data_IF_764639968712
#
_entry.id   IF_764639968712
#
_cell.length_a   1.000
_cell.length_b   1.000
_cell.length_c   1.000
_cell.angle_alpha   90.00
_cell.angle_beta   90.00
_cell.angle_gamma   90.00
#
_symmetry.space_group_name_H-M   'P 1'
#
loop_
_entity.id
_entity.type
_entity.pdbx_description
1 polymer ?
#
# COMPACT_ATOMS: atom_id res chain seq x y z
N UNK A 1 22.44 23.46 -0.30
CA UNK A 1 21.70 23.95 -1.72
C UNK A 1 20.50 24.55 -1.14
N UNK A 2 20.28 26.33 -1.44
CA UNK A 2 19.19 27.15 -1.33
C UNK A 2 18.14 25.87 -1.84
N UNK A 3 16.86 25.27 -1.20
CA UNK A 3 15.63 25.06 -1.50
C UNK A 3 15.15 25.89 -2.73
N UNK A 4 15.10 24.96 -4.29
CA UNK A 4 14.31 25.58 -5.37
C UNK A 4 13.22 26.06 -4.83
N UNK A 5 12.54 26.94 -4.82
CA UNK A 5 11.45 27.73 -5.05
C UNK A 5 10.31 27.32 -6.43
N UNK A 6 9.90 26.44 -6.10
CA UNK A 6 8.94 26.13 -7.60
C UNK A 6 7.35 27.21 -7.92
N UNK A 7 7.20 27.72 -7.04
CA UNK A 7 6.19 29.14 -7.04
C UNK A 7 7.09 30.29 -7.91
N UNK A 8 8.10 30.23 -7.52
CA UNK A 8 8.80 31.14 -8.21
C UNK A 8 9.53 31.19 -9.43
N UNK A 9 9.64 29.66 -9.75
CA UNK A 9 9.88 29.15 -11.21
C UNK A 9 8.98 28.83 -11.73
N UNK A 10 7.64 28.78 -11.47
CA UNK A 10 6.24 28.85 -12.45
C UNK A 10 6.06 30.35 -12.36
N UNK A 11 6.51 31.49 -11.82
CA UNK A 11 6.18 32.98 -11.63
C UNK A 11 4.40 32.78 -11.37
N UNK A 12 4.37 31.82 -10.09
CA UNK A 12 2.77 32.29 -9.89
C UNK A 12 2.86 32.03 -8.48
N UNK A 13 1.64 32.60 -7.80
CA UNK A 13 1.13 33.40 -6.11
C UNK A 13 1.33 31.30 -5.83
N UNK A 14 1.89 31.47 -4.54
CA UNK A 14 1.69 29.93 -3.58
C UNK A 14 0.48 29.99 -3.20
N UNK A 15 -0.72 30.86 -3.26
CA UNK A 15 -1.81 30.30 -3.24
C UNK A 15 -2.80 30.30 -4.71
N UNK A 16 -2.14 29.93 -5.71
CA UNK A 16 -2.29 29.84 -7.13
C UNK A 16 -3.41 28.56 -7.10
N UNK A 17 -4.56 28.45 -8.06
CA UNK A 17 -5.31 27.47 -8.33
C UNK A 17 -4.51 26.11 -9.33
N UNK A 18 -4.67 25.09 -9.08
CA UNK A 18 -4.13 24.03 -10.20
C UNK A 18 -4.15 24.54 -11.52
N UNK A 19 -5.11 25.39 -11.82
CA UNK A 19 -5.48 25.28 -12.86
C UNK A 19 -4.25 26.64 -14.14
N UNK A 20 -4.28 27.46 -13.06
CA UNK A 20 -3.57 28.97 -12.88
C UNK A 20 -1.68 28.19 -12.93
N UNK A 21 -1.41 27.34 -12.00
CA UNK A 21 -0.26 26.67 -11.98
C UNK A 21 0.22 25.71 -13.54
N UNK A 22 -0.39 24.98 -14.27
CA UNK A 22 -0.67 24.57 -15.57
C UNK A 22 -0.89 25.46 -16.33
N UNK A 23 -1.53 26.53 -16.67
CA UNK A 23 -1.49 27.59 -17.66
C UNK A 23 0.16 28.26 -17.53
N UNK A 24 0.68 28.33 -16.65
CA UNK A 24 2.10 29.48 -16.41
C UNK A 24 2.91 28.24 -16.87
N UNK A 25 3.08 27.21 -16.45
CA UNK A 25 3.76 26.09 -16.68
C UNK A 25 3.73 25.64 -18.45
N UNK A 26 2.24 25.82 -19.09
CA UNK A 26 2.09 25.88 -20.28
C UNK A 26 2.71 27.16 -21.17
N UNK A 27 2.84 28.46 -20.32
CA UNK A 27 3.57 29.05 -20.84
C UNK A 27 4.56 29.37 -20.96
N UNK A 28 5.29 29.27 -20.14
CA UNK A 28 7.13 29.56 -19.63
C UNK A 28 7.54 28.36 -20.63
N UNK A 29 7.34 27.06 -20.59
CA UNK A 29 7.37 25.72 -21.46
C UNK A 29 7.41 25.94 -22.55
N UNK A 30 6.52 27.23 -23.68
CA UNK A 30 6.74 27.25 -24.61
C UNK A 30 8.16 27.99 -25.37
N UNK A 31 8.42 28.87 -24.39
CA UNK A 31 10.59 29.42 -24.81
C UNK A 31 11.58 28.34 -24.50
N UNK A 32 11.26 27.42 -24.20
CA UNK A 32 12.58 25.98 -24.18
C UNK A 32 12.09 24.84 -24.41
N UNK A 33 13.75 24.33 -25.41
CA UNK A 33 12.84 22.84 -25.92
C UNK A 33 13.49 21.89 -25.02
N UNK A 34 12.70 20.44 -25.64
CA UNK A 34 12.55 19.78 -24.65
C UNK A 34 13.61 18.82 -23.97
N UNK A 35 14.96 19.85 -24.61
CA UNK A 35 16.48 19.23 -23.77
C UNK A 35 16.82 19.99 -22.90
N UNK A 36 15.83 21.26 -22.81
CA UNK A 36 16.39 22.18 -21.64
C UNK A 36 16.46 21.99 -20.42
N UNK A 37 17.51 22.56 -19.81
CA UNK A 37 17.47 22.36 -18.61
C UNK A 37 16.37 22.88 -17.46
N UNK A 38 16.20 24.15 -17.93
CA UNK A 38 15.20 25.03 -17.79
C UNK A 38 14.13 24.12 -17.87
N UNK A 39 13.23 23.57 -18.75
CA UNK A 39 12.09 23.31 -19.21
C UNK A 39 11.69 21.73 -17.96
N UNK A 40 13.04 20.99 -17.98
CA UNK A 40 12.98 19.90 -17.09
C UNK A 40 12.58 20.52 -15.73
N UNK A 41 13.19 21.75 -15.32
CA UNK A 41 12.71 22.59 -13.98
C UNK A 41 11.53 23.15 -13.88
N UNK A 42 10.76 23.35 -14.87
CA UNK A 42 9.86 23.70 -15.28
C UNK A 42 8.49 22.26 -14.80
N UNK A 43 9.31 21.31 -15.41
CA UNK A 43 8.14 20.41 -15.74
C UNK A 43 8.62 19.54 -14.25
N UNK A 44 9.42 19.93 -13.65
CA UNK A 44 9.56 19.21 -11.97
C UNK A 44 8.84 20.11 -11.29
N UNK A 45 8.51 21.49 -11.60
CA UNK A 45 7.66 22.40 -10.65
C UNK A 45 6.56 22.18 -10.94
N UNK A 46 5.94 22.00 -12.11
CA UNK A 46 4.42 22.10 -12.40
C UNK A 46 4.02 20.04 -12.20
N UNK A 47 4.74 19.34 -12.00
CA UNK A 47 4.12 17.74 -11.25
C UNK A 47 4.32 18.15 -9.96
N UNK A 48 5.14 19.14 -9.01
CA UNK A 48 5.09 19.01 -7.48
C UNK A 48 3.95 19.78 -7.61
N UNK A 49 3.53 21.37 -7.97
CA UNK A 49 2.60 22.15 -7.32
C UNK A 49 1.36 21.74 -8.20
N UNK A 50 0.93 20.99 -8.72
CA UNK A 50 -0.28 20.37 -9.67
C UNK A 50 -0.94 19.30 -8.66
N UNK A 51 -0.03 18.58 -8.12
CA UNK A 51 -0.46 17.65 -6.71
C UNK A 51 -0.87 17.65 -5.93
N UNK A 52 -1.89 17.71 -5.33
CA UNK A 52 -2.21 18.34 -4.22
C UNK A 52 -1.29 18.13 -3.04
N UNK A 53 -1.04 16.44 -2.91
CA UNK A 53 0.10 15.94 -1.63
C UNK A 53 1.32 16.52 -1.80
N UNK A 54 1.89 16.59 -3.02
CA UNK A 54 3.06 17.06 -3.79
C UNK A 54 3.50 18.49 -2.66
N UNK A 55 2.44 19.55 -3.64
CA UNK A 55 1.91 20.64 -3.16
C UNK A 55 2.31 21.04 -1.30
N UNK A 56 1.62 20.19 -1.33
CA UNK A 56 1.41 20.09 0.70
C UNK A 56 2.92 20.40 1.38
N UNK A 57 3.45 19.15 0.53
CA UNK A 57 4.94 18.65 0.88
C UNK A 57 5.85 19.61 0.73
N UNK A 58 6.03 20.29 -0.19
CA UNK A 58 6.70 21.35 -0.74
C UNK A 58 6.26 22.49 -0.13
N UNK A 59 5.14 23.17 0.27
CA UNK A 59 4.82 23.91 1.33
C UNK A 59 4.93 23.90 2.41
N UNK A 60 5.30 22.62 3.30
CA UNK A 60 5.29 22.45 4.62
C UNK A 60 7.08 22.70 4.51
N UNK A 61 7.65 22.18 3.18
CA UNK A 61 9.49 22.84 3.14
C UNK A 61 9.81 24.02 3.60
N UNK A 62 8.80 24.61 2.79
CA UNK A 62 9.32 26.63 3.04
C UNK A 62 9.10 27.04 3.71
N UNK A 63 7.75 26.51 4.75
CA UNK A 63 7.45 27.68 6.12
C UNK A 63 7.12 25.86 6.83
N UNK A 64 8.30 25.66 7.49
CA UNK A 64 8.27 24.23 8.67
C UNK A 64 7.81 24.95 9.85
N UNK A 65 6.37 24.28 9.75
CA UNK A 65 5.70 24.97 11.12
C UNK A 65 6.29 24.62 12.50
N UNK A 66 6.11 25.98 13.21
CA UNK A 66 7.00 26.70 14.32
C UNK A 66 6.93 26.23 15.77
N UNK A 67 6.47 25.10 15.41
CA UNK A 67 7.17 23.94 16.92
C UNK A 67 8.46 23.38 16.20
N UNK A 68 9.04 22.63 17.22
CA UNK A 68 10.03 21.81 17.54
C UNK A 68 9.49 20.38 16.67
N UNK A 69 10.44 20.31 15.32
CA UNK A 69 9.87 19.08 14.66
C UNK A 69 10.36 17.78 14.77
N UNK A 70 9.48 16.91 15.17
CA UNK A 70 9.19 15.82 15.75
C UNK A 70 10.51 14.91 14.93
N UNK A 71 11.57 14.59 15.20
CA UNK A 71 12.52 13.38 14.71
C UNK A 71 12.29 12.21 15.41
N UNK A 72 12.97 11.43 14.06
CA UNK A 72 13.23 10.22 14.32
C UNK A 72 14.68 10.00 13.45
N UNK A 73 15.47 9.79 14.45
CA UNK A 73 17.18 9.19 13.45
C UNK A 73 17.24 10.58 12.52
N UNK A 74 17.48 10.55 11.26
CA UNK A 74 17.64 11.35 10.48
C UNK A 74 15.94 12.23 9.36
N UNK A 75 15.36 11.30 10.42
CA UNK A 75 13.74 11.69 9.57
C UNK A 75 12.89 13.00 10.32
N UNK A 76 12.83 14.04 9.56
CA UNK A 76 11.78 15.02 10.12
C UNK A 76 10.06 14.18 9.73
N UNK A 77 9.38 14.02 10.64
CA UNK A 77 7.75 14.02 10.84
C UNK A 77 7.30 14.80 10.35
N UNK A 78 6.54 14.62 9.28
CA UNK A 78 5.23 15.47 8.45
C UNK A 78 4.00 15.12 9.02
N UNK A 79 3.24 14.20 9.06
CA UNK A 79 2.35 13.84 9.47
C UNK A 79 1.60 12.27 10.31
N UNK A 80 1.12 12.48 11.05
CA UNK A 80 0.64 10.78 11.71
C UNK A 80 -0.62 9.74 10.34
N UNK A 81 -0.34 8.62 9.91
CA UNK A 81 -0.81 8.06 8.39
C UNK A 81 -2.01 7.30 9.90
N UNK A 82 -1.16 6.50 10.79
CA UNK A 82 -2.20 5.78 11.14
C UNK A 82 -2.02 5.12 12.76
N UNK A 83 -2.56 4.99 13.64
CA UNK A 83 -2.58 4.64 14.82
C UNK A 83 -3.05 3.17 15.44
N UNK A 84 -2.66 2.01 15.91
CA UNK A 84 -2.74 1.11 16.40
C UNK A 84 -2.21 0.32 17.31
N UNK A 85 -2.60 -1.20 17.86
CA UNK A 85 -1.86 -1.54 18.58
C UNK A 85 -0.76 -2.05 18.95
N UNK A 86 0.25 -1.96 17.58
CA UNK A 86 1.57 -1.88 17.28
C UNK A 86 2.05 -0.70 17.07
N UNK A 87 1.27 0.65 18.16
CA UNK A 87 1.94 2.01 17.78
C UNK A 87 1.56 2.99 16.86
N UNK A 88 2.28 3.88 16.43
CA UNK A 88 1.85 5.14 15.63
C UNK A 88 2.80 5.24 14.08
N UNK A 89 2.14 5.33 13.31
CA UNK A 89 2.83 4.97 12.06
C UNK A 89 2.49 6.24 11.75
N UNK A 90 3.87 6.79 10.70
CA UNK A 90 4.09 8.31 10.39
C UNK A 90 4.52 8.69 8.59
N UNK A 91 4.27 9.34 8.16
CA UNK A 91 4.79 9.85 7.08
C UNK A 91 5.99 11.12 7.30
N UNK A 92 7.05 10.25 6.94
CA UNK A 92 8.37 11.35 7.40
C UNK A 92 8.94 11.78 6.12
N UNK A 93 10.25 12.42 6.32
CA UNK A 93 11.18 13.28 5.08
C UNK A 93 12.39 12.63 5.41
N UNK A 94 13.38 12.31 5.26
CA UNK A 94 14.60 12.05 5.10
C UNK A 94 15.45 13.72 5.20
N UNK A 95 15.81 14.22 6.29
CA UNK A 95 16.77 15.56 5.89
C UNK A 95 17.61 16.19 5.01
N UNK A 96 18.77 14.96 4.77
CA UNK A 96 19.61 15.11 3.19
C UNK A 96 19.34 15.23 2.46
N UNK A 97 18.22 13.95 2.24
CA UNK A 97 17.74 13.20 0.41
C UNK A 97 16.72 14.03 0.01
N UNK A 98 15.98 14.48 0.94
CA UNK A 98 14.11 14.97 0.89
C UNK A 98 13.46 13.69 0.43
N UNK A 99 13.96 12.29 0.50
CA UNK A 99 12.93 11.10 -0.14
C UNK A 99 12.05 11.09 1.47
N UNK A 100 10.84 10.53 0.95
CA UNK A 100 9.69 9.64 1.73
C UNK A 100 10.23 8.78 2.21
N UNK A 101 9.73 8.47 4.05
CA UNK A 101 9.60 7.17 4.57
C UNK A 101 8.16 7.38 5.28
N UNK A 102 8.01 6.11 5.37
CA UNK A 102 7.12 5.54 6.63
C UNK A 102 7.68 5.42 7.70
N UNK A 103 7.42 5.80 8.66
CA UNK A 103 7.83 5.54 10.05
C UNK A 103 6.94 4.60 11.11
N UNK A 104 6.92 3.52 11.74
CA UNK A 104 6.20 2.80 12.43
C UNK A 104 7.18 2.69 14.00
N UNK A 105 6.67 3.53 14.96
CA UNK A 105 7.05 3.63 15.79
C UNK A 105 6.13 3.13 16.83
N UNK A 106 7.46 2.41 17.82
CA UNK A 106 6.60 1.67 19.21
C UNK A 106 6.00 2.38 20.20
N UNK A 107 5.42 3.70 20.43
CA UNK A 107 4.54 4.07 21.67
C UNK A 107 3.78 3.62 21.80
N UNK A 108 3.93 4.11 23.47
CA UNK A 108 2.50 3.31 24.56
C UNK A 108 2.34 1.57 24.41
N UNK A 109 3.28 0.82 23.24
CA UNK A 109 3.14 -0.81 23.51
C UNK A 109 3.68 -1.04 24.49
N UNK A 110 3.19 -2.44 24.67
CA UNK A 110 3.83 -3.66 25.37
C UNK A 110 5.50 -4.12 24.84
N UNK A 111 6.28 -4.33 25.84
CA UNK A 111 7.73 -4.41 25.81
C UNK A 111 7.29 -5.73 24.65
N UNK A 112 6.48 -6.57 25.07
CA UNK A 112 6.47 -7.84 24.36
C UNK A 112 6.08 -7.45 22.80
N UNK A 113 4.90 -6.27 22.75
CA UNK A 113 4.03 -6.00 21.63
C UNK A 113 5.23 -5.35 20.36
N UNK A 114 6.66 -4.73 21.07
CA UNK A 114 7.74 -4.10 20.61
C UNK A 114 8.81 -5.14 20.29
N UNK A 115 8.94 -5.99 21.12
CA UNK A 115 9.27 -7.38 20.45
C UNK A 115 9.24 -8.08 19.60
N UNK A 116 7.56 -8.24 19.46
CA UNK A 116 7.27 -8.84 18.05
C UNK A 116 7.23 -8.00 16.78
N UNK A 117 7.16 -6.43 17.00
CA UNK A 117 7.81 -5.86 16.11
C UNK A 117 9.05 -5.68 15.16
N UNK A 118 9.51 -5.56 16.30
CA UNK A 118 10.94 -5.84 15.67
C UNK A 118 11.66 -7.40 14.81
N UNK A 119 10.45 -8.37 15.57
CA UNK A 119 10.61 -9.44 14.80
C UNK A 119 9.86 -9.40 13.39
N UNK A 120 9.29 -8.88 13.32
CA UNK A 120 8.25 -8.93 12.24
C UNK A 120 9.42 -8.09 10.93
N UNK A 121 10.49 -6.82 11.29
CA UNK A 121 11.05 -6.07 10.61
C UNK A 121 12.03 -7.23 10.47
N UNK A 122 12.84 -7.80 11.31
CA UNK A 122 14.14 -8.90 10.69
C UNK A 122 13.51 -9.82 9.76
N UNK A 123 12.34 -9.85 10.08
CA UNK A 123 12.06 -11.49 9.04
C UNK A 123 11.70 -10.72 7.65
N UNK A 124 11.25 -9.79 7.51
CA UNK A 124 11.36 -8.66 6.05
C UNK A 124 12.67 -7.85 6.04
N UNK A 125 13.57 -8.04 6.42
CA UNK A 125 14.81 -6.99 6.32
C UNK A 125 15.37 -7.11 4.74
N UNK A 126 15.34 -7.95 4.41
CA UNK A 126 16.07 -8.14 3.10
C UNK A 126 14.98 -8.69 2.35
N UNK A 127 13.95 -8.34 1.99
CA UNK A 127 12.91 -8.86 1.27
C UNK A 127 13.11 -7.44 0.11
N UNK A 128 13.34 -7.91 -1.39
CA UNK A 128 12.97 -6.48 -2.05
C UNK A 128 12.04 -7.05 -3.11
N UNK A 129 10.70 -6.62 -3.12
CA UNK A 129 9.63 -6.78 -4.48
C UNK A 129 8.71 -5.63 -4.33
N UNK A 130 8.75 -5.00 -5.54
CA UNK A 130 8.16 -4.00 -6.56
C UNK A 130 6.96 -3.70 -5.82
N UNK A 131 5.99 -4.73 -4.82
CA UNK A 131 4.59 -4.92 -4.50
C UNK A 131 4.91 -4.71 -2.70
N UNK A 132 5.95 -4.49 -2.56
CA UNK A 132 6.13 -4.69 -0.93
C UNK A 132 6.39 -3.59 -0.66
N UNK A 133 6.82 -2.89 0.87
CA UNK A 133 7.68 -1.66 1.31
C UNK A 133 9.07 -2.14 1.70
N UNK A 134 9.63 -1.65 1.31
CA UNK A 134 11.41 -1.81 1.83
C UNK A 134 11.50 -1.56 3.17
N UNK A 135 12.19 -2.44 4.24
CA UNK A 135 12.81 -1.95 5.85
C UNK A 135 13.86 -1.18 5.38
N UNK A 136 14.55 -0.17 5.50
CA UNK A 136 15.27 0.55 5.51
C UNK A 136 16.44 0.76 6.43
N UNK A 137 15.73 0.95 7.61
CA UNK A 137 16.42 1.24 8.99
C UNK A 137 15.29 0.44 10.08
N UNK A 138 16.27 0.51 11.07
CA UNK A 138 15.80 0.32 12.49
C UNK A 138 16.51 1.33 13.57
N UNK A 139 15.35 2.00 14.37
CA UNK A 139 16.00 3.30 14.80
C UNK A 139 15.54 3.02 16.56
N UNK A 140 16.41 3.11 17.30
CA UNK A 140 15.94 2.55 19.32
C UNK A 140 16.25 4.29 19.43
N UNK A 141 15.03 4.78 20.20
CA UNK A 141 14.94 6.06 20.31
C UNK A 141 15.92 6.18 22.07
N UNK A 142 16.51 7.35 22.37
CA UNK A 142 16.80 7.76 23.45
C UNK A 142 15.19 7.50 24.89
N UNK A 143 14.57 7.40 25.22
CA UNK A 143 13.17 6.64 25.87
C UNK A 143 13.24 5.00 25.66
N UNK A 144 14.14 4.30 24.74
CA UNK A 144 14.11 2.88 24.66
C UNK A 144 12.90 2.71 23.90
N UNK A 145 12.19 3.43 23.28
CA UNK A 145 11.32 2.85 21.81
C UNK A 145 12.10 2.84 20.76
N UNK A 146 11.48 1.66 19.75
CA UNK A 146 11.57 1.34 18.17
C UNK A 146 10.98 2.02 17.80
N UNK A 147 11.76 2.73 16.34
CA UNK A 147 11.23 3.15 15.24
C UNK A 147 11.84 2.24 13.66
N UNK A 148 10.62 1.45 13.24
CA UNK A 148 10.96 0.85 12.19
C UNK A 148 10.74 2.15 10.99
N UNK A 149 11.75 2.33 9.97
CA UNK A 149 11.09 3.20 9.13
C UNK A 149 11.76 2.09 7.30
N UNK A 150 10.57 2.42 6.43
CA UNK A 150 10.40 1.74 5.53
C UNK A 150 10.17 2.84 4.31
N UNK A 151 9.98 2.41 3.39
CA UNK A 151 9.71 2.99 1.82
C UNK A 151 8.38 3.78 2.34
N UNK A 152 7.95 4.65 1.93
CA UNK A 152 6.76 5.50 1.44
C UNK A 152 6.31 4.96 0.61
N UNK A 153 4.98 4.39 1.02
CA UNK A 153 4.10 3.75 -0.61
C UNK A 153 3.06 5.62 -0.73
N UNK A 154 3.01 5.75 -1.76
CA UNK A 154 2.09 6.95 -2.00
C UNK A 154 0.94 6.22 -2.67
N UNK A 155 -0.48 6.97 -2.60
CA UNK A 155 -1.76 6.27 -2.82
C UNK A 155 -2.60 6.20 -2.07
N UNK A 156 -4.05 5.70 -1.70
CA UNK A 156 -4.97 4.99 -1.33
C UNK A 156 -5.17 4.00 -1.29
N UNK A 157 -5.25 3.34 -0.05
CA UNK A 157 -5.75 2.02 0.43
C UNK A 157 -6.86 1.58 -0.52
N UNK A 158 -7.16 0.64 -0.73
CA UNK A 158 -8.60 -0.28 -1.34
C UNK A 158 -9.93 0.20 -0.11
N UNK A 159 -9.38 0.73 1.17
CA UNK A 159 -11.01 0.54 1.63
C UNK A 159 -11.47 2.18 1.63
N UNK A 160 -10.13 2.76 1.77
CA UNK A 160 -10.05 4.41 1.33
C UNK A 160 -10.75 4.64 -0.35
N UNK A 161 -10.57 4.19 -1.00
CA UNK A 161 -11.04 4.07 -2.16
C UNK A 161 -12.29 3.67 -2.72
N UNK A 162 -13.06 2.18 -1.69
CA UNK A 162 -14.35 2.17 -1.29
C UNK A 162 -15.42 3.07 -0.81
N UNK A 163 -14.64 3.36 0.54
CA UNK A 163 -15.21 4.31 0.95
C UNK A 163 -15.67 5.79 0.80
N UNK A 164 -14.70 6.02 -0.13
CA UNK A 164 -15.20 7.69 -1.18
C UNK A 164 -15.45 7.09 -2.54
N UNK A 165 -15.47 6.11 -3.27
CA UNK A 165 -15.90 6.18 -4.57
C UNK A 165 -16.82 5.34 -4.61
N UNK A 166 -17.11 4.52 -3.74
CA UNK A 166 -17.91 2.91 -3.81
C UNK A 166 -17.26 1.67 -4.32
N UNK A 167 -18.33 0.31 -4.73
CA UNK A 167 -17.51 -0.66 -5.43
C UNK A 167 -16.69 -0.21 -6.30
N UNK A 168 -15.42 -1.39 -6.66
CA UNK A 168 -14.19 -1.03 -7.77
C UNK A 168 -15.01 -2.15 -9.04
N UNK A 169 -14.71 -1.73 -9.81
CA UNK A 169 -15.32 -2.65 -10.53
C UNK A 169 -14.63 -4.03 -11.17
N UNK A 170 -14.84 -4.79 -11.77
CA UNK A 170 -14.66 -6.43 -11.81
C UNK A 170 -13.38 -6.69 -12.11
N UNK A 171 -12.77 -5.38 -13.15
CA UNK A 171 -11.81 -5.67 -14.22
C UNK A 171 -10.38 -4.91 -13.45
N UNK A 172 -10.52 -4.28 -12.68
CA UNK A 172 -9.41 -3.17 -11.64
C UNK A 172 -9.35 -4.21 -10.51
N UNK A 173 -10.37 -5.06 -9.86
CA UNK A 173 -10.07 -6.14 -8.76
C UNK A 173 -9.43 -6.75 -9.53
N UNK A 174 -9.33 -7.59 -10.40
CA UNK A 174 -8.83 -8.37 -10.97
C UNK A 174 -7.47 -8.43 -10.93
N UNK A 175 -7.48 -7.10 -11.93
CA UNK A 175 -5.59 -5.93 -11.49
C UNK A 175 -5.04 -6.16 -10.47
N UNK A 176 -6.05 -5.57 -9.27
CA UNK A 176 -5.61 -5.10 -8.16
C UNK A 176 -4.98 -6.47 -7.28
N UNK A 177 -5.97 -7.70 -7.49
CA UNK A 177 -5.47 -9.28 -7.06
C UNK A 177 -4.33 -9.74 -7.54
N UNK A 178 -4.02 -9.80 -9.15
CA UNK A 178 -3.29 -9.78 -9.78
C UNK A 178 -1.43 -9.44 -9.02
N UNK A 179 -1.91 -8.54 -8.85
CA UNK A 179 -0.52 -7.47 -7.83
C UNK A 179 -0.27 -8.40 -6.46
N UNK A 180 -1.28 -8.05 -5.65
CA UNK A 180 -1.32 -8.84 -4.56
C UNK A 180 -0.70 -10.05 -4.59
N UNK A 181 -1.12 -10.57 -5.29
CA UNK A 181 -0.69 -12.79 -5.67
C UNK A 181 0.83 -12.19 -5.77
N UNK A 182 1.45 -11.73 -6.80
CA UNK A 182 2.68 -11.71 -7.10
C UNK A 182 3.46 -11.26 -5.59
N UNK A 183 2.94 -10.42 -5.33
CA UNK A 183 3.52 -9.88 -3.61
C UNK A 183 3.34 -11.00 -2.54
N UNK A 184 2.42 -11.94 -2.45
CA UNK A 184 2.34 -13.07 -1.61
C UNK A 184 3.36 -14.53 -2.09
N UNK A 185 2.97 -14.41 -3.37
CA UNK A 185 4.04 -15.67 -4.38
C UNK A 185 5.23 -15.36 -3.43
N UNK A 186 6.13 -13.70 -3.83
CA UNK A 186 7.02 -13.65 -3.29
C UNK A 186 7.67 -14.27 -1.86
N UNK A 187 6.62 -13.42 -0.89
CA UNK A 187 6.53 -13.73 0.41
C UNK A 187 6.27 -15.47 0.61
N UNK A 188 5.40 -16.05 0.11
CA UNK A 188 5.59 -17.55 0.30
C UNK A 188 6.64 -18.43 0.26
N UNK A 189 7.43 -17.59 -0.89
CA UNK A 189 8.82 -18.63 -1.48
C UNK A 189 9.67 -18.24 -0.19
N UNK A 190 10.02 -17.10 0.23
CA UNK A 190 10.77 -16.58 1.17
C UNK A 190 10.61 -17.38 2.87
N UNK A 191 8.85 -17.79 3.00
CA UNK A 191 8.76 -18.79 3.36
C UNK A 191 7.91 -17.96 4.82
N UNK A 192 7.39 -16.19 4.13
CA UNK A 192 6.68 -15.56 4.92
C UNK A 192 5.16 -15.23 4.89
N UNK A 193 4.24 -15.73 6.21
CA UNK A 193 2.84 -15.68 5.96
C UNK A 193 2.47 -14.36 6.18
N UNK A 194 1.66 -13.76 5.25
CA UNK A 194 1.45 -11.80 5.32
C UNK A 194 0.19 -11.64 7.03
N UNK A 195 -0.37 -12.86 7.00
CA UNK A 195 -1.36 -12.88 8.24
C UNK A 195 -2.73 -12.02 8.17
N UNK A 196 -2.53 -10.81 7.61
CA UNK A 196 -3.64 -9.67 7.28
C UNK A 196 -3.65 -8.79 6.29
N UNK A 197 -4.42 -9.85 5.11
CA UNK A 197 -4.45 -9.70 3.78
C UNK A 197 -6.17 -8.96 3.86
N UNK A 198 -6.06 -7.66 3.99
CA UNK A 198 -7.33 -6.39 3.78
C UNK A 198 -7.40 -5.15 3.05
N UNK A 199 -8.93 -5.16 2.69
CA UNK A 199 -8.26 -3.88 1.57
C UNK A 199 -7.74 -2.62 2.16
N UNK A 200 -7.81 -2.40 3.33
CA UNK A 200 -6.85 -1.09 4.46
C UNK A 200 -5.12 -1.61 4.53
N UNK A 201 -4.85 -2.49 3.94
CA UNK A 201 -3.30 -3.21 3.40
C UNK A 201 -2.50 -2.72 2.13
N UNK A 202 -3.80 -2.23 1.53
CA UNK A 202 -3.57 -2.73 -0.28
C UNK A 202 -3.40 -1.65 -0.62
N UNK A 203 -2.50 -1.02 -1.32
CA UNK A 203 -2.16 0.44 -1.71
C UNK A 203 -2.55 0.20 -2.83
N UNK A 204 -3.49 1.27 -3.83
CA UNK A 204 -3.52 1.10 -5.18
C UNK A 204 -2.13 3.24 -5.38
N UNK A 205 -1.70 2.45 -6.84
CA UNK A 205 -0.86 3.73 -7.17
C UNK A 205 -1.18 4.14 -8.56
N UNK A 206 -2.42 4.81 -8.72
CA UNK A 206 -2.82 4.83 -10.17
C UNK A 206 -2.19 5.03 -11.43
N UNK A 207 -1.09 6.77 -11.13
CA UNK A 207 -0.34 6.79 -11.71
C UNK A 207 0.95 6.27 -12.14
N UNK A 208 1.20 4.87 -11.38
CA UNK A 208 2.53 4.54 -11.82
C UNK A 208 2.47 2.85 -11.97
N UNK A 209 0.66 2.34 -12.00
CA UNK A 209 -0.18 1.14 -12.19
C UNK A 209 0.49 -0.05 -11.02
N UNK A 210 0.90 0.34 -9.93
CA UNK A 210 1.58 0.19 -8.84
C UNK A 210 0.23 -0.47 -8.38
N UNK A 211 0.42 -1.92 -7.51
CA UNK A 211 -0.47 -2.12 -5.64
C UNK A 211 0.63 -2.93 -4.61
N UNK A 212 0.83 -2.32 -3.94
CA UNK A 212 1.50 -2.62 -2.75
C UNK A 212 0.87 -3.11 -1.93
N UNK A 213 1.42 -4.47 -1.25
CA UNK A 213 0.90 -4.65 -0.15
C UNK A 213 1.47 -4.77 1.09
N UNK A 214 1.19 -4.20 2.18
CA UNK A 214 1.58 -3.13 3.19
C UNK A 214 1.39 -3.74 5.02
N UNK A 215 2.18 -3.10 5.94
CA UNK A 215 1.77 -3.95 6.95
C UNK A 215 1.82 -4.87 7.36
N UNK A 216 3.35 -5.21 8.12
CA UNK A 216 3.65 -6.63 8.13
C UNK A 216 3.41 -7.26 9.88
N UNK A 217 2.78 -6.62 10.39
CA UNK A 217 2.21 -6.72 12.22
C UNK A 217 2.16 -8.26 12.29
N UNK A 218 1.21 -9.11 11.20
CA UNK A 218 1.16 -9.94 12.12
C UNK A 218 1.24 -11.01 11.10
N UNK A 219 2.62 -10.93 10.57
CA UNK A 219 3.51 -11.52 9.53
C UNK A 219 3.56 -12.70 10.47
N UNK A 220 3.95 -13.47 9.42
CA UNK A 220 4.61 -15.16 10.52
C UNK A 220 5.97 -15.74 9.72
N UNK A 221 6.97 -15.74 10.15
CA UNK A 221 7.78 -16.81 9.40
C UNK A 221 8.52 -18.07 9.59
N UNK A 222 8.58 -18.68 8.85
CA UNK A 222 8.29 -20.14 9.19
C UNK A 222 7.49 -20.86 9.96
N UNK A 223 6.31 -20.60 9.85
CA UNK A 223 5.63 -20.72 11.04
C UNK A 223 5.49 -22.43 11.27
N UNK A 224 6.30 -22.96 12.20
CA UNK A 224 6.10 -24.29 12.79
C UNK A 224 5.08 -24.53 13.27
N UNK A 225 4.83 -25.97 13.77
CA UNK A 225 3.61 -26.49 14.61
C UNK A 225 3.03 -26.00 15.51
N UNK A 226 4.17 -25.60 16.41
CA UNK A 226 3.91 -24.68 17.32
C UNK A 226 3.61 -23.06 17.35
N UNK A 227 3.86 -22.40 16.08
CA UNK A 227 3.30 -21.01 15.95
C UNK A 227 2.19 -20.73 16.22
N UNK A 228 1.88 -19.85 17.51
CA UNK A 228 0.67 -19.31 17.47
C UNK A 228 0.45 -17.87 16.91
N UNK A 229 -0.52 -17.72 16.43
CA UNK A 229 -1.54 -16.59 15.91
C UNK A 229 -0.80 -15.09 16.49
N UNK A 230 -0.50 -14.14 15.46
CA UNK A 230 -0.20 -13.01 16.24
C UNK A 230 -0.98 -11.85 16.66
N UNK A 231 -2.64 -12.20 16.04
CA UNK A 231 -4.03 -11.80 15.98
C UNK A 231 -4.53 -12.08 14.31
N UNK A 232 -5.73 -11.30 14.41
CA UNK A 232 -5.93 -11.21 12.96
C UNK A 232 -7.41 -9.84 12.87
N UNK A 233 -7.57 -9.63 11.86
CA UNK A 233 -9.10 -8.87 11.25
C UNK A 233 -10.17 -9.57 11.41
N UNK A 234 -11.30 -9.53 12.24
CA UNK A 234 -12.15 -9.98 12.20
C UNK A 234 -12.67 -10.74 10.91
N UNK A 235 -13.23 -9.70 10.28
CA UNK A 235 -13.63 -9.58 8.86
C UNK A 235 -12.91 -10.27 7.69
N UNK A 236 -12.11 -10.28 7.86
CA UNK A 236 -10.63 -10.90 6.68
C UNK A 236 -10.35 -11.79 7.14
N UNK A 237 -10.36 -12.60 8.11
CA UNK A 237 -9.09 -13.34 9.05
C UNK A 237 -9.97 -14.78 8.21
N UNK A 238 -8.88 -15.85 7.79
CA UNK A 238 -9.08 -17.16 7.76
C UNK A 238 -9.60 -17.72 8.84
N UNK A 239 -10.38 -19.24 8.22
CA UNK A 239 -10.87 -20.03 9.24
C UNK A 239 -10.00 -20.83 10.45
N UNK A 240 -8.99 -21.01 9.68
CA UNK A 240 -7.58 -21.87 10.45
C UNK A 240 -7.33 -20.41 11.63
N UNK A 241 -7.39 -19.33 10.84
CA UNK A 241 -6.93 -17.98 11.92
C UNK A 241 -7.82 -17.82 13.04
N UNK A 242 -8.77 -18.06 12.83
CA UNK A 242 -9.96 -17.35 13.70
C UNK A 242 -10.31 -18.37 15.22
N UNK A 243 -9.76 -19.93 14.45
CA UNK A 243 -9.27 -21.06 15.54
C UNK A 243 -8.24 -21.15 15.90
N UNK A 244 -7.29 -20.00 15.85
CA UNK A 244 -5.98 -20.11 16.79
C UNK A 244 -5.12 -21.23 15.92
N UNK A 245 -5.61 -21.94 14.77
CA UNK A 245 -4.39 -23.01 14.28
C UNK A 245 -3.26 -22.13 13.81
N UNK A 246 -2.44 -23.32 12.95
CA UNK A 246 -0.84 -23.06 12.22
C UNK A 246 -1.43 -22.09 11.16
N UNK A 247 -0.84 -20.82 10.71
CA UNK A 247 -1.46 -20.40 9.37
C UNK A 247 -0.28 -20.84 8.21
N UNK A 248 -1.11 -20.82 7.34
CA UNK A 248 -0.16 -21.73 5.61
C UNK A 248 -0.48 -20.26 4.68
N UNK A 249 0.18 -20.38 3.15
CA UNK A 249 0.17 -19.25 2.30
C UNK A 249 -1.65 -20.03 1.94
N UNK A 250 -2.05 -20.76 1.76
CA UNK A 250 -3.44 -20.65 1.82
C UNK A 250 -4.50 -19.63 2.33
N UNK A 251 -4.15 -19.51 3.76
CA UNK A 251 -4.40 -18.39 5.03
C UNK A 251 -5.18 -17.26 3.90
N UNK A 252 -3.76 -16.53 3.52
CA UNK A 252 -3.61 -15.44 2.77
C UNK A 252 -4.41 -15.48 2.10
N UNK A 253 -4.82 -16.14 0.63
CA UNK A 253 -5.38 -16.40 -0.19
C UNK A 253 -6.81 -16.40 0.15
N UNK A 254 -7.10 -17.35 1.50
CA UNK A 254 -8.97 -17.34 1.37
C UNK A 254 -8.76 -15.29 2.32
N UNK A 255 -7.98 -14.79 2.76
CA UNK A 255 -8.34 -13.29 3.19
C UNK A 255 -8.16 -12.54 1.82
N UNK A 256 -7.50 -12.50 1.32
CA UNK A 256 -7.55 -11.85 -0.40
C UNK A 256 -8.78 -12.33 -1.05
N UNK A 257 -9.16 -13.54 -0.79
CA UNK A 257 -10.80 -13.57 -1.70
C UNK A 257 -12.17 -12.59 -1.30
N UNK A 258 -11.44 -12.61 0.44
CA UNK A 258 -12.99 -11.85 1.29
C UNK A 258 -12.52 -10.63 0.88
N UNK A 259 -11.20 -9.98 0.35
CA UNK A 259 -10.90 -8.39 0.46
C UNK A 259 -11.34 -8.41 -1.55
N UNK A 260 -11.55 -9.19 -1.98
CA UNK A 260 -11.80 -9.19 -3.40
C UNK A 260 -13.59 -8.82 -3.47
N UNK A 261 -14.21 -9.98 -2.78
CA UNK A 261 -15.48 -9.50 -2.63
C UNK A 261 -15.69 -8.39 -2.11
N UNK A 262 -14.92 -7.80 -0.31
CA UNK A 262 -15.59 -6.25 -0.02
C UNK A 262 -14.85 -4.91 -1.37
N UNK A 263 -13.88 -5.59 -2.08
CA UNK A 263 -13.69 -4.68 -3.04
C UNK A 263 -15.13 -4.17 -4.30
N UNK A 264 -15.40 -5.52 -4.94
CA UNK A 264 -16.49 -5.69 -5.63
C UNK A 264 -17.68 -4.99 -5.04
N UNK A 265 -18.32 -5.44 -3.67
CA UNK A 265 -19.51 -4.82 -2.80
C UNK A 265 -19.45 -3.50 -2.08
N UNK A 266 -18.27 -3.21 -1.30
CA UNK A 266 -18.40 -2.45 -0.77
C UNK A 266 -18.66 -2.47 0.56
N UNK A 267 -19.34 -3.42 0.91
CA UNK A 267 -20.29 -3.98 1.71
C UNK A 267 -19.66 -4.80 2.42
N UNK A 268 -19.52 -4.84 4.42
CA UNK A 268 -18.64 -5.50 5.18
C UNK A 268 -20.06 -6.81 5.09
N UNK A 269 -21.30 -6.70 5.57
CA UNK A 269 -22.05 -7.89 5.15
C UNK A 269 -22.56 -8.69 4.36
N UNK A 270 -21.73 -8.55 2.88
CA UNK A 270 -21.53 -9.16 1.92
C UNK A 270 -20.04 -10.14 2.04
N UNK A 271 -18.95 -9.75 2.86
CA UNK A 271 -17.95 -10.26 3.02
C UNK A 271 -18.19 -11.45 3.76
N UNK A 272 -19.48 -10.91 5.37
CA UNK A 272 -19.66 -12.15 6.07
C UNK A 272 -20.27 -13.21 5.87
N UNK A 273 -20.95 -12.67 4.82
CA UNK A 273 -21.91 -13.69 4.19
C UNK A 273 -20.98 -14.27 2.43
N UNK A 274 -20.34 -14.18 2.18
CA UNK A 274 -19.72 -14.54 0.95
C UNK A 274 -20.23 -14.25 -0.49
N UNK A 275 -20.96 -12.94 -0.07
CA UNK A 275 -22.35 -12.74 -1.37
C UNK A 275 -21.14 -11.82 -2.12
N UNK A 276 -20.95 -12.26 -3.35
CA UNK A 276 -20.64 -11.72 -4.56
C UNK A 276 -21.62 -11.14 -5.30
N UNK A 277 -21.18 -9.67 -5.18
CA UNK A 277 -22.60 -9.20 -6.14
C UNK A 277 -23.11 -9.79 -7.69
N UNK A 278 -24.33 -9.76 -7.74
CA UNK A 278 -24.97 -10.20 -9.34
C UNK A 278 -24.16 -9.90 -10.64
N UNK A 279 -23.74 -8.57 -10.67
CA UNK A 279 -23.24 -7.69 -11.62
C UNK A 279 -21.58 -8.26 -12.01
N UNK A 280 -20.82 -9.53 -11.17
CA UNK A 280 -19.61 -9.65 -11.03
C UNK A 280 -19.42 -11.10 -12.34
N UNK A 281 -18.78 -10.51 -13.31
CA UNK A 281 -18.36 -11.89 -13.78
C UNK A 281 -18.55 -13.20 -13.77
N UNK A 282 -18.90 -14.72 -14.54
CA UNK A 282 -18.95 -15.91 -13.62
C UNK A 282 -17.24 -16.29 -13.59
N UNK A 283 -16.41 -15.96 -14.07
CA UNK A 283 -14.97 -16.35 -13.77
C UNK A 283 -14.43 -15.44 -12.98
N UNK A 284 -14.72 -14.12 -12.68
CA UNK A 284 -14.17 -13.68 -11.21
C UNK A 284 -15.22 -14.39 -10.23
N UNK A 285 -16.28 -14.70 -10.18
CA UNK A 285 -17.15 -15.60 -9.15
C UNK A 285 -16.36 -16.71 -8.68
N UNK A 286 -16.02 -17.33 -9.74
CA UNK A 286 -15.72 -18.68 -9.44
C UNK A 286 -14.32 -18.91 -9.21
N UNK A 287 -13.18 -17.92 -9.33
CA UNK A 287 -12.15 -17.57 -9.09
C UNK A 287 -12.18 -17.22 -7.24
N UNK A 288 -13.22 -16.02 -7.04
CA UNK A 288 -12.78 -16.01 -5.59
C UNK A 288 -14.00 -17.35 -4.59
N UNK A 289 -14.78 -17.60 -5.19
CA UNK A 289 -15.23 -18.80 -4.69
C UNK A 289 -13.93 -20.63 -4.22
N UNK A 290 -13.39 -20.31 -5.22
CA UNK A 290 -12.02 -21.18 -4.87
C UNK A 290 -11.08 -20.59 -3.73
N UNK A 291 -11.00 -19.42 -3.85
CA UNK A 291 -9.77 -18.72 -2.34
C UNK A 291 -10.49 -18.82 -1.20
N UNK A 292 -11.78 -18.83 -0.75
CA UNK A 292 -12.81 -18.81 0.49
C UNK A 292 -13.35 -20.29 0.20
N UNK A 293 -12.71 -21.19 0.16
CA UNK A 293 -13.15 -22.33 0.67
C UNK A 293 -12.30 -22.77 2.12
N UNK A 294 -13.47 -22.92 2.68
CA UNK A 294 -13.36 -23.34 4.24
C UNK A 294 -12.39 -24.46 4.55
N UNK A 295 -12.39 -25.33 4.30
CA UNK A 295 -10.94 -26.35 4.36
C UNK A 295 -9.67 -26.24 2.97
N UNK A 296 -8.98 -25.50 4.03
CA UNK A 296 -7.29 -25.16 3.35
C UNK A 296 -7.16 -26.02 2.55
N UNK A 297 -7.08 -27.14 2.79
CA UNK A 297 -6.44 -28.28 1.48
C UNK A 297 -7.43 -28.13 0.46
N UNK A 298 -8.57 -27.91 0.38
CA UNK A 298 -9.41 -27.37 -1.18
C UNK A 298 -8.87 -25.86 -1.66
N UNK A 299 -8.28 -25.29 -1.04
CA UNK A 299 -8.05 -23.95 -1.65
C UNK A 299 -6.90 -24.51 -2.85
N UNK A 300 -6.76 -22.88 -3.55
CA UNK A 300 -5.59 -23.14 -4.96
C UNK A 300 -4.24 -23.22 -3.92
N UNK A 301 -2.99 -23.43 -4.35
CA UNK A 301 -1.88 -23.33 -3.90
C UNK A 301 -0.76 -23.17 -4.65
N UNK A 302 0.33 -22.44 -4.53
CA UNK A 302 1.76 -22.56 -5.58
C UNK A 302 2.20 -23.41 -6.33
N UNK A 303 2.29 -25.00 -5.33
CA UNK A 303 2.70 -25.87 -6.04
C UNK A 303 1.88 -26.27 -7.06
N UNK A 304 0.28 -26.48 -7.55
CA UNK A 304 -0.27 -26.83 -8.16
C UNK A 304 -0.54 -26.41 -9.31
N UNK A 305 -0.50 -24.80 -9.37
CA UNK A 305 -0.70 -23.91 -10.26
C UNK A 305 -0.23 -22.55 -9.85
N UNK A 306 0.13 -21.84 -11.08
CA UNK A 306 0.67 -20.25 -11.29
C UNK A 306 -0.62 -19.64 -10.85
N UNK A 307 -1.26 -18.87 -9.74
CA UNK A 307 -2.10 -18.35 -9.50
C UNK A 307 -2.37 -16.80 -10.31
N UNK A 308 -1.31 -16.58 -10.48
CA UNK A 308 -1.03 -14.94 -10.90
C UNK A 308 -1.20 -14.99 -12.94
N UNK A 309 -0.53 -16.65 -13.20
CA UNK A 309 -1.28 -16.64 -14.46
C UNK A 309 -2.96 -16.95 -14.50
N UNK A 310 -3.53 -17.71 -13.24
CA UNK A 310 -4.71 -18.06 -13.40
C UNK A 310 -5.82 -17.34 -13.33
N UNK A 311 -5.11 -15.94 -12.20
CA UNK A 311 -6.10 -14.42 -12.58
C UNK A 311 -5.93 -13.85 -14.04
N UNK A 312 -4.90 -13.91 -14.71
CA UNK A 312 -4.46 -13.21 -15.82
C UNK A 312 -5.74 -13.95 -16.83
N UNK A 313 -6.00 -15.13 -16.80
CA UNK A 313 -6.55 -15.67 -17.58
C UNK A 313 -7.91 -15.81 -17.12
N UNK A 314 -8.48 -15.57 -15.95
CA UNK A 314 -10.09 -15.46 -15.51
C UNK A 314 -10.17 -13.71 -16.06
N UNK A 315 -9.08 -12.81 -15.79
CA UNK A 315 -9.64 -11.66 -16.59
C UNK A 315 -9.46 -11.52 -18.10
N UNK A 316 -9.21 -12.29 -18.89
CA UNK A 316 -9.18 -12.89 -19.93
C UNK A 316 -10.53 -13.01 -20.90
N UNK A 317 -10.83 -14.15 -20.04
CA UNK A 317 -12.60 -15.42 -20.16
C UNK A 317 -13.52 -13.95 -19.93
N UNK A 318 -13.23 -12.98 -18.72
CA UNK A 318 -14.18 -12.10 -18.69
C UNK A 318 -14.91 -10.46 -19.14
N UNK A 319 -13.24 -10.05 -19.66
CA UNK A 319 -13.25 -9.13 -20.31
C UNK A 319 -12.26 -9.36 -21.96
N UNK A 320 -12.18 -10.27 -22.24
CA UNK A 320 -11.54 -10.60 -23.21
C UNK A 320 -10.24 -9.82 -23.86
N UNK A 321 -9.70 -9.63 -22.60
CA UNK A 321 -8.35 -9.33 -22.57
C UNK A 321 -7.20 -9.20 -21.60
N UNK A 322 -6.31 -9.43 -21.19
CA UNK A 322 -5.05 -9.58 -20.09
C UNK A 322 -4.74 -8.19 -19.39
N UNK A 323 -3.96 -7.73 -20.36
CA UNK A 323 -3.38 -6.51 -19.69
C UNK A 323 -3.97 -5.20 -20.92
N UNK A 324 -3.56 -4.32 -20.32
CA UNK A 324 -3.60 -2.51 -20.77
C UNK A 324 -4.88 -2.37 -21.88
N UNK A 325 -5.45 -0.91 -21.41
CA UNK A 325 -6.27 -0.39 -21.91
C UNK A 325 -7.15 -0.27 -20.50
N UNK A 326 -6.94 -0.25 -19.31
CA UNK A 326 -8.19 -0.13 -18.42
C UNK A 326 -8.72 0.86 -18.53
N UNK A 327 -9.91 1.49 -17.93
CA UNK A 327 -10.60 3.06 -17.45
C UNK A 327 -9.52 3.48 -16.72
N UNK A 328 -8.99 4.57 -16.03
CA UNK A 328 -8.11 5.06 -14.90
C UNK A 328 -9.15 4.60 -13.76
N UNK A 329 -8.66 4.18 -12.49
CA UNK A 329 -8.93 3.56 -11.51
C UNK A 329 -9.29 5.19 -10.46
N UNK A 330 -10.55 5.36 -10.08
CA UNK A 330 -11.26 6.24 -9.39
C UNK A 330 -9.93 6.38 -7.82
N UNK A 331 -9.67 7.04 -7.43
CA UNK A 331 -8.65 7.09 -6.37
C UNK A 331 -9.27 8.72 -5.20
#
# INVERSE_FOLDING_TARGET
>A
MPTKNYYEILEVSPRARPAVIKAAWKALSREFGDDNPERRLLNEANETLSDADKRRLFDESLNPPSGKAVRIGSYRILDQIAEGGFGVTYRAVHEFSGQLACIKHSINISPVDEALMLEEAKAVWDLRHYALPAVRDIVKLDDGSVAIIMSYVPGRNIQQIVEKHGPIDAEHVCWITQRVLNALCYLHDHGVIHGDVKPANIIAQPDTHQVVLVDYGLALVKPGRNTTNKGYTPLFASPEQRDNKVLVPESDLYSLGLTMVYALSGDPDAVASLRVPADTPEAVCKFIKRLVVRNVHGRPNWQKENLCETIAQVREEAFGRRASNMKPLKV
#
